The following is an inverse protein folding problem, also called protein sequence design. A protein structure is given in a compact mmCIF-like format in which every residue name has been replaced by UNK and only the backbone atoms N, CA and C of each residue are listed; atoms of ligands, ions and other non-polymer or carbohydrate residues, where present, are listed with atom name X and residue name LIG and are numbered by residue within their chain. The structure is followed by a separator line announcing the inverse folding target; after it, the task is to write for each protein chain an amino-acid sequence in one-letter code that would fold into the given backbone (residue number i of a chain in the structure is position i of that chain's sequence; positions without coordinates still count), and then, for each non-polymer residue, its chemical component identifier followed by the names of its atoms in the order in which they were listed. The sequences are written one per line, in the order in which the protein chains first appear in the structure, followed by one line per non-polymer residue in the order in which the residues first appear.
data_IF_140951462302
#
_entry.id   IF_140951462302
#
_cell.length_a   1.000
_cell.length_b   1.000
_cell.length_c   1.000
_cell.angle_alpha   90.00
_cell.angle_beta   90.00
_cell.angle_gamma   90.00
#
_symmetry.space_group_name_H-M   'P 1'
#
loop_
_entity.id
_entity.type
_entity.pdbx_description
1 polymer ?
#
# COMPACT_ATOMS: atom_id res chain seq x y z
N UNK A 1 16.10 10.05 11.23
CA UNK A 1 16.05 10.52 10.51
C UNK A 1 15.19 11.27 9.25
N UNK A 2 15.24 10.50 8.55
CA UNK A 2 14.43 11.05 7.52
C UNK A 2 12.89 10.84 7.69
N UNK A 3 12.26 10.54 8.59
CA UNK A 3 11.11 10.59 9.05
C UNK A 3 10.77 11.89 9.59
N UNK A 4 11.74 12.46 10.21
CA UNK A 4 11.94 13.81 10.89
C UNK A 4 12.03 14.83 9.93
N UNK A 5 12.58 14.24 8.52
CA UNK A 5 12.40 15.26 7.53
C UNK A 5 11.27 15.42 6.63
N UNK A 6 10.27 14.70 7.17
CA UNK A 6 8.47 14.51 6.98
C UNK A 6 8.46 13.32 5.35
N UNK A 7 9.34 12.70 5.31
CA UNK A 7 9.16 11.56 4.17
C UNK A 7 8.46 10.18 5.00
N UNK A 8 7.83 9.81 4.50
CA UNK A 8 6.66 8.91 4.28
C UNK A 8 6.09 8.19 3.31
N UNK A 9 5.95 6.98 3.54
CA UNK A 9 5.79 6.39 2.63
C UNK A 9 4.03 5.80 2.40
N UNK A 10 3.21 5.32 1.54
CA UNK A 10 2.23 4.82 1.43
C UNK A 10 2.14 3.53 0.44
N UNK A 11 2.04 2.32 0.91
CA UNK A 11 1.86 1.02 0.22
C UNK A 11 -0.05 1.23 0.00
N UNK A 12 0.06 0.65 -1.57
CA UNK A 12 -1.60 0.25 -2.33
C UNK A 12 -1.78 -1.31 -2.78
N UNK A 13 -2.00 -1.92 -1.95
CA UNK A 13 -3.07 -3.05 -2.91
C UNK A 13 -3.85 -3.14 -3.38
N UNK A 14 -4.02 -3.37 -4.86
CA UNK A 14 -5.08 -2.69 -5.61
C UNK A 14 -5.66 -3.66 -6.25
N UNK A 15 -7.51 -3.78 -6.75
CA UNK A 15 -8.15 -5.09 -6.61
C UNK A 15 -8.97 -4.69 -7.39
N UNK A 16 -9.22 -5.42 -8.31
CA UNK A 16 -10.77 -4.89 -9.37
C UNK A 16 -11.96 -5.39 -8.72
N UNK A 17 -11.97 -6.53 -7.97
CA UNK A 17 -13.22 -6.95 -7.49
C UNK A 17 -12.79 -7.50 -5.38
N UNK A 18 -13.56 -7.10 -4.75
CA UNK A 18 -13.14 -7.25 -3.56
C UNK A 18 -14.53 -7.90 -2.95
N UNK A 19 -14.91 -9.60 -2.76
CA UNK A 19 -16.07 -10.00 -2.19
C UNK A 19 -15.92 -11.00 -0.90
N UNK A 20 -16.81 -11.44 -0.77
CA UNK A 20 -17.18 -12.76 0.61
C UNK A 20 -15.59 -13.81 0.27
N UNK A 21 -15.23 -13.80 -0.83
CA UNK A 21 -14.64 -15.19 -1.09
C UNK A 21 -12.98 -14.99 -0.98
N UNK A 22 -12.88 -13.79 -1.19
CA UNK A 22 -12.12 -12.97 -1.33
C UNK A 22 -10.87 -12.21 -0.29
N UNK A 23 -11.64 -11.60 0.43
CA UNK A 23 -11.79 -10.15 1.40
C UNK A 23 -10.86 -10.82 2.45
N UNK A 24 -10.59 -11.56 2.95
CA UNK A 24 -9.11 -12.20 3.88
C UNK A 24 -8.22 -12.04 3.24
N UNK A 25 -7.60 -12.96 2.27
CA UNK A 25 -6.62 -12.84 0.78
C UNK A 25 -6.33 -11.65 0.75
N UNK A 26 -7.29 -10.68 0.09
CA UNK A 26 -6.37 -9.27 -0.08
C UNK A 26 -6.17 -8.66 1.13
N UNK A 27 -6.91 -8.72 2.21
CA UNK A 27 -6.50 -7.86 3.12
C UNK A 27 -5.14 -8.23 3.63
N UNK A 28 -5.05 -9.45 3.84
CA UNK A 28 -3.08 -10.15 4.06
C UNK A 28 -2.49 -9.82 3.49
N UNK A 29 -2.54 -9.52 1.85
CA UNK A 29 -1.72 -9.59 1.02
C UNK A 29 -1.44 -7.65 0.87
N UNK A 30 -2.66 -7.12 1.26
CA UNK A 30 -1.98 -5.74 2.13
C UNK A 30 -1.48 -5.17 3.25
N UNK A 31 -1.54 -6.26 3.90
CA UNK A 31 -0.77 -6.15 5.25
C UNK A 31 0.31 -6.77 5.10
N UNK A 32 0.63 -7.56 4.34
CA UNK A 32 1.81 -8.34 3.88
C UNK A 32 2.87 -7.17 3.09
N UNK A 33 2.29 -6.42 2.38
CA UNK A 33 3.07 -5.74 0.95
C UNK A 33 3.17 -4.09 1.74
N UNK A 34 2.18 -3.75 2.79
CA UNK A 34 2.62 -2.43 3.65
C UNK A 34 3.77 -2.42 4.16
N UNK A 35 4.28 -3.63 5.21
CA UNK A 35 4.99 -4.22 6.29
C UNK A 35 6.09 -3.10 6.12
N UNK A 36 6.86 -2.30 4.65
CA UNK A 36 7.32 -1.29 4.56
C UNK A 36 6.91 -0.25 4.34
N UNK A 37 6.05 0.45 4.67
CA UNK A 37 5.26 1.99 4.55
C UNK A 37 4.56 2.28 5.76
N UNK A 38 4.50 3.46 5.87
CA UNK A 38 4.24 4.20 7.15
C UNK A 38 2.22 4.38 6.55
N UNK A 39 1.97 4.19 5.82
CA UNK A 39 0.72 3.96 5.50
C UNK A 39 -0.11 2.75 4.28
N UNK A 40 -0.73 1.47 5.08
CA UNK A 40 -1.02 0.93 3.92
C UNK A 40 -2.51 0.89 3.54
N UNK A 41 -2.70 0.73 2.21
CA UNK A 41 -4.11 0.76 1.97
C UNK A 41 -4.04 -0.11 1.16
N UNK A 42 -6.08 -1.03 1.37
CA UNK A 42 -6.36 -1.93 0.43
C UNK A 42 -6.84 -0.88 -1.02
N UNK A 43 -7.86 -0.86 -2.07
CA UNK A 43 -8.25 -0.44 -2.90
C UNK A 43 -9.02 -1.28 -3.77
N UNK A 44 -10.27 -1.08 -3.91
CA UNK A 44 -11.00 -1.84 -4.86
C UNK A 44 -11.95 -0.84 -5.66
N UNK A 45 -11.96 -1.03 -6.68
CA UNK A 45 -12.77 -0.66 -7.53
C UNK A 45 -14.14 -1.58 -7.41
N UNK A 46 -14.48 -2.41 -6.96
CA UNK A 46 -16.24 -2.82 -6.74
C UNK A 46 -15.75 -4.10 -5.55
N UNK A 47 -16.88 -3.63 -4.41
CA UNK A 47 -17.39 -4.38 -3.39
C UNK A 47 -18.49 -5.31 -3.43
N UNK A 48 -18.27 -6.82 -3.25
CA UNK A 48 -19.85 -7.09 -3.75
C UNK A 48 -20.29 -7.81 -1.99
N UNK A 49 -21.06 -7.50 -2.00
CA UNK A 49 -21.95 -7.93 -0.23
C UNK A 49 -21.67 -6.98 0.33
N UNK A 50 -22.76 -6.60 1.76
CA UNK A 50 -22.53 -5.80 2.80
C UNK A 50 -21.64 -6.13 3.75
N UNK A 51 -21.55 -7.99 4.09
CA UNK A 51 -21.08 -8.10 4.73
C UNK A 51 -19.25 -8.13 4.16
N UNK A 52 -18.74 -7.84 3.27
CA UNK A 52 -17.74 -7.92 3.17
C UNK A 52 -17.17 -6.33 3.39
N UNK A 53 -17.86 -5.32 3.50
CA UNK A 53 -17.28 -4.33 4.34
C UNK A 53 -17.25 -3.89 5.54
N UNK A 54 -18.38 -4.97 5.87
CA UNK A 54 -17.89 -5.48 7.66
C UNK A 54 -16.76 -6.09 8.16
N UNK A 55 -16.71 -6.68 7.44
CA UNK A 55 -15.73 -7.92 7.85
C UNK A 55 -14.18 -7.21 7.61
N UNK A 56 -14.12 -5.86 6.35
CA UNK A 56 -13.15 -4.91 6.25
C UNK A 56 -12.42 -4.08 7.46
N UNK A 57 -13.96 -3.69 7.67
CA UNK A 57 -13.69 -2.60 8.88
C UNK A 57 -13.44 -3.02 10.27
N UNK A 58 -13.33 -4.19 10.70
CA UNK A 58 -12.81 -5.49 11.66
C UNK A 58 -11.45 -5.55 11.11
N UNK A 59 -11.42 -6.42 10.63
CA UNK A 59 -9.77 -6.49 10.01
C UNK A 59 -9.09 -5.00 9.86
N UNK A 60 -9.42 -4.16 9.58
CA UNK A 60 -8.73 -3.13 9.74
C UNK A 60 -8.26 -2.09 11.03
N UNK A 61 -9.38 -2.26 11.60
CA UNK A 61 -9.05 -1.99 12.91
C UNK A 61 -8.07 -2.43 13.83
N UNK A 62 -7.98 -3.95 13.66
CA UNK A 62 -6.78 -4.98 14.17
C UNK A 62 -5.63 -4.66 13.83
N UNK A 63 -5.25 -3.95 12.26
CA UNK A 63 -4.05 -3.97 11.43
C UNK A 63 -3.75 -2.58 11.08
N UNK A 64 -4.73 -1.64 11.38
CA UNK A 64 -4.13 0.04 11.04
C UNK A 64 -4.19 0.06 9.02
N UNK A 65 -4.64 -1.01 8.76
CA UNK A 65 -4.67 -0.78 7.47
C UNK A 65 -6.09 -0.11 7.16
N UNK A 66 -6.12 0.75 6.05
CA UNK A 66 -6.90 1.80 5.82
C UNK A 66 -7.42 1.06 4.56
N UNK A 67 -8.79 1.42 3.85
CA UNK A 67 -9.74 1.52 2.52
C UNK A 67 -10.09 2.08 1.81
N UNK A 68 -9.76 2.31 1.11
CA UNK A 68 -10.13 3.17 -0.63
C UNK A 68 -10.48 2.34 -1.78
N UNK A 69 -12.35 2.75 -1.52
CA UNK A 69 -13.10 2.79 -2.85
C UNK A 69 -12.67 3.29 -4.06
N UNK A 70 -12.08 2.77 -5.24
CA UNK A 70 -11.95 3.77 -6.05
C UNK A 70 -12.93 3.54 -7.22
N UNK A 71 -12.96 4.89 -7.53
CA UNK A 71 -13.86 5.50 -8.52
C UNK A 71 -13.05 5.41 -10.63
N UNK A 72 -12.88 4.03 -10.63
CA UNK A 72 -12.40 4.01 -12.21
C UNK A 72 -12.51 5.15 -13.26
N UNK A 73 -13.89 5.32 -13.14
CA UNK A 73 -14.12 6.84 -14.18
C UNK A 73 -13.58 7.89 -13.85
N UNK A 74 -13.69 8.09 -13.16
CA UNK A 74 -13.24 9.95 -12.16
C UNK A 74 -12.35 9.35 -10.88
N UNK A 75 -10.86 9.16 -11.03
CA UNK A 75 -10.20 8.61 -9.59
C UNK A 75 -10.93 9.58 -8.64
N UNK A 76 -10.74 11.16 -8.76
CA UNK A 76 -10.83 12.21 -8.47
C UNK A 76 -11.97 11.69 -7.01
N UNK A 77 -12.65 10.85 -7.65
CA UNK A 77 -14.10 10.97 -7.06
C UNK A 77 -13.97 9.61 -6.02
N UNK A 78 -12.61 9.06 -6.03
CA UNK A 78 -12.26 7.71 -4.75
C UNK A 78 -12.71 8.16 -3.51
N UNK A 79 -13.14 7.36 -2.80
CA UNK A 79 -13.65 7.38 -1.40
C UNK A 79 -12.44 6.87 -0.28
N UNK A 80 -12.31 7.20 0.37
CA UNK A 80 -11.41 6.80 1.67
C UNK A 80 -12.63 6.03 2.30
N UNK A 81 -13.20 5.04 2.67
CA UNK A 81 -14.03 4.37 3.52
C UNK A 81 -13.31 4.18 4.99
N UNK A 82 -12.14 4.00 4.67
CA UNK A 82 -11.31 3.57 6.30
C UNK A 82 -10.05 4.29 6.05
N UNK A 83 -9.49 5.23 7.23
CA UNK A 83 -8.73 5.69 6.75
C UNK A 83 -7.25 4.95 7.43
N UNK A 84 -6.05 4.80 7.05
CA UNK A 84 -5.05 3.80 7.48
C UNK A 84 -4.48 4.71 8.75
N UNK A 85 -3.90 3.79 9.86
CA UNK A 85 -3.25 4.73 10.97
C UNK A 85 -1.82 4.63 10.32
N UNK A 86 -1.06 5.69 10.70
CA UNK A 86 0.23 6.10 10.66
C UNK A 86 1.13 4.71 11.14
N UNK A 87 2.19 4.27 11.05
CA UNK A 87 3.44 3.01 11.58
C UNK A 87 4.55 3.88 11.28
N UNK A 88 5.04 4.59 12.33
CA UNK A 88 6.39 4.98 12.79
C UNK A 88 7.67 3.88 12.45
N UNK A 89 7.10 2.60 12.75
CA UNK A 89 8.01 1.23 12.43
C UNK A 89 7.93 0.43 11.00
N UNK A 90 8.93 0.48 10.38
CA UNK A 90 9.01 -0.10 9.17
C UNK A 90 9.51 -1.74 9.52
N UNK A 91 8.50 -2.84 8.71
CA UNK A 91 8.88 -3.69 9.08
C UNK A 91 10.01 -4.44 8.04
N UNK A 92 11.22 -4.39 7.84
CA UNK A 92 12.19 -4.20 7.25
C UNK A 92 12.14 -5.88 6.89
N UNK A 93 12.43 -6.68 8.08
CA UNK A 93 12.28 -8.30 7.95
C UNK A 93 11.43 -8.46 6.90
N UNK A 94 9.89 -7.86 7.19
CA UNK A 94 8.92 -8.25 6.17
C UNK A 94 9.19 -8.04 4.65
N UNK A 95 9.68 -6.59 4.54
CA UNK A 95 10.31 -5.86 3.42
C UNK A 95 11.12 -6.61 2.90
N UNK A 96 12.09 -7.40 3.15
CA UNK A 96 13.56 -8.34 2.77
C UNK A 96 13.13 -9.62 2.14
N UNK A 97 11.52 -10.47 3.57
CA UNK A 97 11.16 -11.26 3.29
C UNK A 97 10.45 -10.99 1.42
N UNK A 98 9.80 -10.62 1.25
CA UNK A 98 9.12 -10.19 -0.02
C UNK A 98 9.67 -9.76 -0.94
N UNK A 99 10.89 -9.26 -0.95
CA UNK A 99 11.99 -8.80 -1.96
C UNK A 99 12.71 -9.70 -2.26
N UNK A 100 13.07 -11.37 -1.47
CA UNK A 100 13.36 -12.62 -2.12
C UNK A 100 12.82 -13.03 -3.00
N UNK A 101 10.92 -12.98 -2.30
CA UNK A 101 10.33 -13.35 -2.98
C UNK A 101 9.79 -12.76 -4.97
N UNK A 102 10.21 -11.58 -4.62
CA UNK A 102 9.84 -10.28 -6.19
C UNK A 102 11.26 -9.80 -5.85
N UNK A 103 11.44 -9.75 -7.72
CA UNK A 103 12.60 -8.91 -7.96
C UNK A 103 12.29 -7.86 -7.76
N UNK A 104 11.04 -7.23 -8.46
CA UNK A 104 10.97 -5.95 -8.84
C UNK A 104 10.88 -5.45 -7.42
N UNK A 105 10.10 -6.53 -6.61
CA UNK A 105 9.80 -5.68 -5.29
C UNK A 105 11.39 -5.55 -4.32
N UNK A 106 12.70 -5.88 -4.61
CA UNK A 106 13.60 -6.30 -4.00
C UNK A 106 14.75 -4.80 -4.84
N UNK A 107 14.24 -4.27 -5.83
CA UNK A 107 14.56 -3.47 -6.78
C UNK A 107 14.52 -2.31 -5.70
N UNK A 108 12.74 -2.17 -5.85
CA UNK A 108 11.84 -0.99 -5.48
C UNK A 108 12.89 -0.69 -3.83
N UNK A 109 12.76 -1.41 -3.10
CA UNK A 109 13.48 -1.61 -1.45
C UNK A 109 14.88 -1.16 -1.30
N UNK A 110 15.70 -1.32 -2.52
CA UNK A 110 17.10 -0.68 -2.41
C UNK A 110 17.12 0.45 -2.85
N UNK A 111 16.34 0.68 -3.67
CA UNK A 111 16.26 2.39 -3.96
C UNK A 111 15.78 3.30 -2.94
N UNK A 112 14.36 2.61 -2.09
CA UNK A 112 14.23 3.36 -1.06
C UNK A 112 15.05 3.36 -0.03
N UNK A 113 16.24 2.29 0.46
CA UNK A 113 16.98 2.08 1.22
C UNK A 113 18.22 3.67 0.86
N UNK A 114 18.63 3.46 0.12
CA UNK A 114 19.40 4.38 -0.96
C UNK A 114 19.18 6.22 -0.72
N UNK A 115 17.29 6.03 -0.79
CA UNK A 115 17.16 7.21 -0.22
C UNK A 115 17.10 7.44 0.98
N UNK A 116 17.00 7.07 1.97
CA UNK A 116 17.06 7.21 2.95
C UNK A 116 18.28 7.29 3.63
N UNK A 117 19.39 6.89 2.65
CA UNK A 117 20.92 6.75 3.20
C UNK A 117 21.23 8.28 2.67
N UNK A 118 21.02 8.52 1.41
CA UNK A 118 21.27 9.79 0.48
C UNK A 118 20.74 11.34 0.70
N UNK A 119 19.19 11.15 0.90
CA UNK A 119 18.48 11.91 0.78
C UNK A 119 17.66 12.10 -0.73
N UNK A 120 18.67 11.50 -1.48
CA UNK A 120 18.66 12.10 -3.11
C UNK A 120 17.95 10.60 -3.94
N UNK A 121 16.56 10.96 -4.88
CA UNK A 121 15.86 10.26 -5.47
C UNK A 121 16.20 10.44 -6.93
N UNK A 122 17.16 9.43 -7.97
CA UNK A 122 17.44 9.63 -9.35
C UNK A 122 16.68 9.03 -9.88
N UNK A 123 16.23 10.48 -10.97
CA UNK A 123 14.63 9.92 -11.75
C UNK A 123 15.12 8.67 -12.60
N UNK A 124 16.60 8.38 -12.96
CA UNK A 124 16.75 6.85 -13.75
C UNK A 124 16.17 5.85 -12.95
N UNK A 125 16.53 5.96 -11.97
CA UNK A 125 16.47 4.57 -11.26
C UNK A 125 14.99 4.65 -10.63
N UNK A 126 13.80 5.17 -11.28
CA UNK A 126 12.51 4.80 -10.45
C UNK A 126 11.58 5.47 -11.99
N UNK A 127 10.36 3.84 -11.83
CA UNK A 127 9.69 4.36 -12.85
C UNK A 127 9.01 5.95 -12.80
N UNK A 128 8.75 6.66 -13.62
CA UNK A 128 8.33 7.52 -13.74
C UNK A 128 7.22 7.19 -14.85
N UNK A 129 6.01 7.63 -14.70
CA UNK A 129 4.89 7.10 -15.69
C UNK A 129 5.32 8.29 -16.62
N UNK A 130 4.85 7.41 -17.76
CA UNK A 130 5.34 8.20 -19.35
C UNK A 130 3.66 9.00 -19.45
N UNK A 131 4.28 10.25 -19.46
CA UNK A 131 2.84 11.51 -19.89
C UNK A 131 2.42 11.45 -21.30
N UNK A 132 1.59 10.17 -21.23
CA UNK A 132 1.32 9.90 -23.09
C UNK A 132 0.51 11.29 -23.66
N UNK A 133 0.89 11.72 -24.19
CA UNK A 133 0.25 13.06 -25.15
C UNK A 133 -0.80 12.68 -25.81
#
# INVERSE_FOLDING_TARGET
KYAENGTKRWSFEVKLLINRSNVRECFFQAVSNSSWANFGYLVAAEIGGTDTLKELRMLFAAHGIGFIKLDVDNPADSQVLIPARERDEIDWDMANRLATENRDFLEYVKLVKQFYQTGEARPADWDVPELDD
#
